data_IF_735964580160
#
_entry.id   IF_735964580160
#
_cell.length_a   1.000
_cell.length_b   1.000
_cell.length_c   1.000
_cell.angle_alpha   90.00
_cell.angle_beta   90.00
_cell.angle_gamma   90.00
#
_symmetry.space_group_name_H-M   'P 1'
#
loop_
_entity.id
_entity.type
_entity.pdbx_description
1 polymer ?
#
# COMPACT_ATOMS: atom_id res chain seq x y z
N UNK A 1 11.37 9.46 13.81
CA UNK A 1 12.08 8.73 14.33
C UNK A 1 11.78 7.05 14.01
N UNK A 2 12.29 5.97 13.39
CA UNK A 2 12.41 4.71 13.26
C UNK A 2 11.72 4.25 14.78
N UNK A 3 10.38 3.70 14.39
CA UNK A 3 10.18 2.90 16.02
C UNK A 3 11.05 1.74 16.10
N UNK A 4 11.37 1.34 17.08
CA UNK A 4 12.28 0.05 17.47
C UNK A 4 11.33 -0.42 17.96
N UNK A 5 11.19 -1.94 17.34
CA UNK A 5 10.97 -2.76 17.61
C UNK A 5 11.99 -3.76 18.38
N UNK A 6 11.50 -3.88 20.07
CA UNK A 6 12.50 -5.14 20.68
C UNK A 6 11.33 -6.27 20.94
N UNK A 7 11.75 -7.24 21.00
CA UNK A 7 10.99 -8.62 21.60
C UNK A 7 11.73 -8.96 22.81
N UNK A 8 11.02 -9.81 23.80
CA UNK A 8 11.80 -10.31 23.93
C UNK A 8 10.73 -11.71 24.70
N UNK A 9 11.43 -12.89 24.83
CA UNK A 9 11.13 -14.40 25.39
C UNK A 9 10.83 -14.49 26.71
N UNK A 10 9.49 -14.51 27.71
CA UNK A 10 9.64 -15.43 29.04
C UNK A 10 9.87 -16.32 28.74
N UNK A 11 10.82 -16.62 29.88
CA UNK A 11 11.75 -17.67 30.49
C UNK A 11 10.87 -17.94 32.11
N UNK A 12 10.72 -17.22 32.40
CA UNK A 12 9.57 -17.68 33.70
C UNK A 12 8.70 -16.30 33.94
N UNK A 13 8.38 -16.34 35.45
CA UNK A 13 7.79 -15.28 35.98
C UNK A 13 8.25 -13.63 36.00
N UNK A 14 9.79 -14.38 36.52
CA UNK A 14 10.31 -12.90 36.42
C UNK A 14 11.80 -12.69 35.48
N UNK A 15 11.88 -14.08 34.75
CA UNK A 15 12.98 -13.53 33.51
C UNK A 15 12.43 -13.60 32.48
N UNK A 16 13.17 -12.47 31.55
CA UNK A 16 12.77 -12.11 30.20
C UNK A 16 14.16 -12.18 29.87
N UNK A 17 13.99 -12.84 28.76
CA UNK A 17 15.45 -12.59 27.54
C UNK A 17 15.20 -11.90 26.23
N UNK A 18 15.92 -10.73 25.90
CA UNK A 18 15.96 -9.97 24.60
C UNK A 18 16.15 -11.07 23.38
N UNK A 19 15.20 -11.01 22.89
CA UNK A 19 15.72 -11.48 21.43
C UNK A 19 16.71 -10.82 20.06
N UNK A 20 17.77 -11.00 19.93
CA UNK A 20 18.44 -10.35 19.27
C UNK A 20 17.55 -10.15 17.54
N UNK A 21 17.76 -9.18 16.94
CA UNK A 21 17.22 -8.96 15.03
C UNK A 21 18.97 -9.95 14.76
N UNK A 22 17.85 -10.37 14.31
CA UNK A 22 18.56 -11.22 12.80
C UNK A 22 18.91 -10.76 11.99
N UNK A 23 19.99 -10.61 10.91
CA UNK A 23 20.16 -10.52 9.58
C UNK A 23 19.87 -11.52 8.81
N UNK A 24 18.74 -11.68 7.96
CA UNK A 24 18.43 -12.52 7.31
C UNK A 24 18.54 -12.03 5.54
N UNK A 25 18.34 -13.09 4.89
CA UNK A 25 17.91 -12.86 3.01
C UNK A 25 16.28 -12.72 3.13
N UNK A 26 16.26 -11.78 4.22
CA UNK A 26 14.64 -11.58 4.07
C UNK A 26 13.99 -10.50 3.25
N UNK A 27 14.64 -9.97 1.80
CA UNK A 27 14.10 -9.77 0.74
C UNK A 27 13.57 -10.75 -0.42
N UNK A 28 14.10 -11.98 -0.39
CA UNK A 28 13.87 -13.10 -1.37
C UNK A 28 12.23 -14.28 -0.43
N UNK A 29 12.79 -14.46 1.06
CA UNK A 29 11.65 -15.07 1.53
C UNK A 29 10.35 -14.47 2.05
N UNK A 30 10.40 -12.66 2.09
CA UNK A 30 9.03 -11.94 2.00
C UNK A 30 8.24 -12.33 1.70
N UNK A 31 8.42 -12.00 0.21
CA UNK A 31 7.65 -12.01 -1.02
C UNK A 31 7.13 -13.54 -1.00
N UNK A 32 7.72 -14.55 -1.04
CA UNK A 32 7.08 -16.21 -0.16
C UNK A 32 6.10 -16.08 0.44
N UNK A 33 6.41 -15.29 1.92
CA UNK A 33 5.73 -15.63 2.87
C UNK A 33 4.59 -14.78 2.15
N UNK A 34 4.33 -13.74 2.32
CA UNK A 34 3.39 -12.65 1.73
C UNK A 34 2.07 -13.51 0.32
N UNK A 35 3.06 -14.10 -0.25
CA UNK A 35 2.14 -14.62 -1.45
C UNK A 35 1.44 -16.00 -0.91
N UNK A 36 2.13 -16.33 0.52
CA UNK A 36 1.26 -17.68 1.30
C UNK A 36 0.06 -17.00 1.70
N UNK A 37 0.79 -16.13 2.63
CA UNK A 37 -0.03 -15.40 3.90
C UNK A 37 -0.10 -13.86 4.09
N UNK A 38 -0.98 -13.44 2.90
CA UNK A 38 -1.47 -11.50 3.11
C UNK A 38 -1.73 -11.41 4.40
N UNK A 39 -2.30 -12.12 5.28
CA UNK A 39 -2.88 -11.40 6.50
C UNK A 39 -1.42 -11.06 7.40
N UNK A 40 -0.33 -11.32 6.54
CA UNK A 40 1.06 -10.69 7.59
C UNK A 40 1.15 -9.11 7.79
N UNK A 41 0.13 -8.69 6.29
CA UNK A 41 0.15 -7.57 5.72
C UNK A 41 -1.18 -7.26 6.66
N UNK A 42 -2.32 -7.62 6.01
CA UNK A 42 -3.69 -7.14 5.89
C UNK A 42 -4.96 -8.71 6.04
N UNK A 43 -5.86 -8.93 7.09
CA UNK A 43 -6.71 -9.65 6.32
C UNK A 43 -8.00 -9.25 5.11
N UNK A 44 -7.62 -7.79 5.09
CA UNK A 44 -8.70 -7.24 3.99
C UNK A 44 -7.96 -7.50 2.89
N UNK A 45 -6.76 -8.01 2.18
CA UNK A 45 -6.40 -8.47 0.71
C UNK A 45 -6.51 -10.00 0.09
N UNK A 46 -6.38 -9.78 -0.69
CA UNK A 46 -6.67 -10.99 -1.74
C UNK A 46 -4.98 -10.68 -2.83
N UNK A 47 -4.40 -12.10 -2.68
CA UNK A 47 -3.36 -12.34 -3.98
C UNK A 47 -3.74 -12.28 -5.13
N UNK A 48 -3.90 -11.71 -5.98
CA UNK A 48 -4.44 -11.83 -7.12
C UNK A 48 -3.36 -11.53 -8.37
N UNK A 49 -1.93 -11.54 -7.86
CA UNK A 49 -0.99 -11.38 -8.74
C UNK A 49 0.25 -11.51 -8.32
N UNK A 50 1.62 -12.20 -9.03
CA UNK A 50 3.41 -12.36 -8.31
C UNK A 50 3.59 -12.30 -9.56
N UNK A 51 4.88 -11.23 -9.48
CA UNK A 51 5.70 -10.98 -10.70
C UNK A 51 5.01 -10.48 -11.94
N UNK A 52 4.36 -9.75 -12.25
CA UNK A 52 3.24 -8.98 -13.31
C UNK A 52 4.30 -8.33 -13.86
N UNK A 53 4.42 -8.59 -14.89
CA UNK A 53 4.56 -7.50 -16.04
C UNK A 53 4.31 -6.34 -16.85
N UNK A 54 4.15 -4.85 -16.78
CA UNK A 54 3.42 -4.28 -17.45
C UNK A 54 3.95 -3.97 -18.54
N UNK A 55 3.06 -2.98 -19.09
CA UNK A 55 3.29 -2.66 -20.32
C UNK A 55 4.66 -1.58 -21.05
N UNK A 56 4.57 -0.77 -19.88
CA UNK A 56 6.34 -0.04 -20.01
C UNK A 56 7.19 -0.73 -19.86
N UNK A 57 7.46 -1.89 -19.20
CA UNK A 57 8.72 -2.50 -18.75
C UNK A 57 8.78 -2.63 -17.19
N UNK A 58 9.32 -3.76 -16.56
CA UNK A 58 9.30 -3.60 -14.93
C UNK A 58 7.94 -4.63 -14.55
N UNK A 59 8.42 -5.23 -13.81
CA UNK A 59 7.85 -6.17 -12.57
C UNK A 59 7.22 -5.62 -11.46
N UNK A 60 6.00 -5.84 -10.87
CA UNK A 60 5.30 -5.67 -10.12
C UNK A 60 5.79 -7.00 -9.07
N UNK A 61 5.78 -7.06 -8.10
CA UNK A 61 6.36 -8.39 -6.92
C UNK A 61 5.17 -9.08 -6.54
N UNK A 62 3.82 -8.26 -6.05
CA UNK A 62 2.47 -8.70 -5.89
C UNK A 62 1.86 -7.51 -6.13
N UNK A 63 0.24 -8.15 -6.85
CA UNK A 63 -0.49 -7.59 -6.61
C UNK A 63 -1.83 -8.11 -6.34
N UNK A 64 -2.70 -7.25 -4.89
CA UNK A 64 -3.52 -7.62 -4.59
C UNK A 64 -4.45 -7.01 -4.72
N UNK A 65 -6.18 -7.54 -4.02
CA UNK A 65 -7.34 -6.76 -4.18
C UNK A 65 -7.73 -6.71 -2.83
N UNK A 66 -8.90 -5.79 -2.49
CA UNK A 66 -9.50 -5.13 -1.49
C UNK A 66 -10.68 -5.78 -1.59
N UNK A 67 -11.50 -5.45 -0.44
CA UNK A 67 -13.15 -5.91 -0.41
C UNK A 67 -13.95 -5.16 -1.39
N UNK A 68 -13.29 -3.84 -1.62
CA UNK A 68 -14.20 -3.09 -2.28
C UNK A 68 -13.69 -3.37 -3.81
N UNK A 69 -12.49 -3.85 -3.87
CA UNK A 69 -12.63 -4.32 -5.30
C UNK A 69 -11.24 -3.18 -5.88
N UNK A 70 -11.00 -2.26 -4.36
CA UNK A 70 -9.52 -1.75 -5.28
C UNK A 70 -8.16 -2.42 -5.26
N UNK A 71 -7.35 -1.97 -5.90
CA UNK A 71 -6.03 -2.92 -6.38
C UNK A 71 -4.76 -2.00 -5.78
N UNK A 72 -4.35 -3.37 -4.85
CA UNK A 72 -3.01 -2.82 -3.93
C UNK A 72 -1.54 -3.20 -4.60
N UNK A 73 -0.76 -2.19 -5.15
CA UNK A 73 0.42 -2.67 -5.52
C UNK A 73 1.45 -2.90 -4.10
N UNK A 74 1.99 -4.75 -4.50
CA UNK A 74 3.03 -4.53 -3.23
C UNK A 74 4.04 -4.29 -3.69
N UNK A 75 4.97 -3.71 -3.30
CA UNK A 75 6.85 -3.69 -3.58
C UNK A 75 7.79 -3.57 -2.86
N UNK A 76 8.99 -4.77 -3.51
CA UNK A 76 9.70 -4.95 -2.20
C UNK A 76 11.20 -4.33 -2.35
N UNK A 77 11.56 -3.55 -1.59
CA UNK A 77 12.44 -2.64 -1.84
C UNK A 77 13.99 -3.62 -1.63
N UNK A 78 14.30 -4.13 -2.24
CA UNK A 78 15.44 -4.98 -2.67
C UNK A 78 16.47 -4.34 -3.16
N UNK A 79 17.72 -4.24 -2.46
CA UNK A 79 19.14 -3.55 -3.16
C UNK A 79 18.45 -2.27 -3.65
N UNK A 80 17.34 -1.81 -3.82
CA UNK A 80 17.01 -0.39 -4.56
C UNK A 80 17.24 0.71 -3.76
N UNK A 81 17.69 1.67 -4.18
CA UNK A 81 17.80 3.53 -3.27
C UNK A 81 16.43 4.00 -3.02
N UNK A 82 16.79 4.93 -2.52
CA UNK A 82 15.31 5.82 -2.22
C UNK A 82 14.50 5.85 -3.28
N UNK A 83 15.02 6.64 -4.08
CA UNK A 83 14.64 7.72 -5.55
C UNK A 83 13.74 6.18 -6.49
N UNK A 84 14.70 5.08 -6.72
CA UNK A 84 14.29 3.90 -7.58
C UNK A 84 13.09 3.21 -6.82
N UNK A 85 12.95 3.25 -5.97
CA UNK A 85 11.52 2.68 -5.12
C UNK A 85 10.19 3.32 -5.08
N UNK A 86 10.75 4.39 -5.26
CA UNK A 86 9.51 5.23 -5.03
C UNK A 86 9.11 5.82 -6.88
N UNK A 87 9.89 6.08 -7.53
CA UNK A 87 9.92 5.74 -8.81
C UNK A 87 9.00 4.95 -9.11
N UNK A 88 9.60 3.21 -9.26
CA UNK A 88 9.02 2.42 -9.46
C UNK A 88 7.56 2.27 -8.86
N UNK A 89 7.03 2.04 -7.88
CA UNK A 89 6.16 2.15 -7.54
C UNK A 89 4.81 3.22 -7.92
N UNK A 90 5.34 4.04 -8.03
CA UNK A 90 4.40 5.69 -8.81
C UNK A 90 3.87 4.79 -10.47
N UNK A 91 5.57 4.50 -10.86
CA UNK A 91 5.18 3.96 -12.33
C UNK A 91 4.35 2.65 -12.76
N UNK A 92 4.43 1.84 -11.58
CA UNK A 92 3.24 0.61 -11.59
C UNK A 92 1.71 1.55 -10.97
N UNK A 93 1.68 2.22 -10.59
CA UNK A 93 0.75 2.87 -10.31
C UNK A 93 0.02 3.37 -10.86
N UNK A 94 0.55 4.19 -12.06
CA UNK A 94 0.63 4.61 -13.57
C UNK A 94 -0.68 3.48 -14.37
N UNK A 95 0.47 2.23 -14.50
CA UNK A 95 0.17 1.37 -15.31
C UNK A 95 -1.61 0.84 -14.75
N UNK A 96 -1.18 0.12 -13.41
CA UNK A 96 -2.40 -0.27 -12.82
C UNK A 96 -3.65 0.73 -12.80
N UNK A 97 -3.51 2.06 -12.88
CA UNK A 97 -4.84 2.84 -12.84
C UNK A 97 -5.77 2.67 -14.29
N UNK A 98 -4.86 2.23 -15.12
CA UNK A 98 -5.61 2.35 -16.59
C UNK A 98 -6.17 0.49 -16.77
N UNK A 99 -5.83 -0.16 -16.14
CA UNK A 99 -6.27 -1.70 -15.96
C UNK A 99 -8.14 -1.51 -16.14
N UNK A 100 -8.49 -2.34 -17.14
CA UNK A 100 -10.19 -2.75 -17.06
C UNK A 100 -10.40 -3.99 -16.30
N UNK A 101 -11.68 -3.66 -15.83
CA UNK A 101 -11.94 -4.92 -15.03
C UNK A 101 -11.63 -6.87 -15.53
N UNK A 102 -11.83 -6.56 -17.04
CA UNK A 102 -11.26 -7.75 -17.58
C UNK A 102 -9.97 -8.22 -18.10
N UNK A 103 -9.41 -7.15 -18.08
CA UNK A 103 -8.13 -7.24 -17.70
C UNK A 103 -7.39 -7.69 -16.51
N UNK A 104 -7.61 -6.93 -15.66
CA UNK A 104 -7.67 -7.66 -13.96
C UNK A 104 -8.35 -8.55 -13.47
N UNK A 105 -9.42 -9.38 -14.06
CA UNK A 105 -10.50 -10.96 -13.57
C UNK A 105 -8.77 -11.85 -14.92
N UNK A 106 -8.10 -11.49 -15.61
CA UNK A 106 -7.47 -12.02 -16.46
C UNK A 106 -6.31 -12.06 -15.73
N UNK A 107 -5.39 -11.02 -15.20
CA UNK A 107 -4.55 -11.18 -14.85
C UNK A 107 -5.03 -12.17 -13.08
N UNK A 108 -5.92 -11.77 -12.27
CA UNK A 108 -6.40 -13.03 -11.65
C UNK A 108 -6.63 -14.20 -12.03
N UNK A 109 -6.91 -14.45 -12.89
CA UNK A 109 -7.42 -15.73 -13.30
C UNK A 109 -6.17 -17.18 -13.77
N UNK A 110 -5.57 -16.44 -14.10
CA UNK A 110 -4.05 -16.51 -14.64
C UNK A 110 -2.99 -16.91 -13.57
N UNK A 111 -3.08 -16.16 -12.31
CA UNK A 111 -2.47 -15.92 -11.02
C UNK A 111 -3.04 -17.94 -10.51
N UNK A 112 -4.44 -17.65 -10.31
CA UNK A 112 -4.95 -18.45 -9.18
C UNK A 112 -5.14 -19.49 -9.34
N UNK A 113 -5.34 -19.72 -11.27
CA UNK A 113 -5.22 -21.15 -12.00
C UNK A 113 -5.89 -22.02 -11.34
N UNK A 114 -5.67 -23.38 -10.61
CA UNK A 114 -6.12 -24.60 -10.31
C UNK A 114 -7.08 -24.12 -9.07
N UNK A 115 -6.86 -23.12 -8.54
CA UNK A 115 -7.13 -22.23 -7.29
C UNK A 115 -8.96 -21.74 -7.44
N UNK A 116 -8.87 -21.42 -9.04
CA UNK A 116 -10.72 -21.58 -9.32
C UNK A 116 -10.72 -20.01 -10.04
N UNK A 117 -11.98 -19.53 -9.96
CA UNK A 117 -11.92 -18.19 -10.49
C UNK A 117 -11.71 -17.08 -9.72
N UNK A 118 -11.44 -15.86 -10.01
CA UNK A 118 -11.49 -14.61 -9.15
C UNK A 118 -12.66 -14.67 -8.47
N UNK A 119 -13.70 -14.66 -8.56
CA UNK A 119 -15.21 -14.37 -8.16
C UNK A 119 -15.15 -15.76 -7.00
N UNK A 120 -14.41 -16.97 -7.32
CA UNK A 120 -15.14 -17.67 -6.12
C UNK A 120 -13.73 -17.24 -4.86
N UNK A 121 -12.50 -17.37 -5.64
CA UNK A 121 -11.75 -16.62 -4.69
C UNK A 121 -12.11 -15.16 -3.59
N UNK A 122 -12.57 -14.60 -4.08
CA UNK A 122 -13.05 -13.46 -3.36
C UNK A 122 -13.90 -13.92 -2.62
N UNK A 123 -15.28 -14.74 -2.74
CA UNK A 123 -15.91 -15.05 -1.89
C UNK A 123 -15.78 -15.89 -0.77
N UNK A 124 -14.51 -16.26 -0.98
CA UNK A 124 -13.76 -17.54 0.22
C UNK A 124 -13.04 -16.67 0.98
N UNK A 125 -12.34 -15.32 0.20
CA UNK A 125 -11.61 -14.58 1.51
C UNK A 125 -12.55 -13.53 1.84
N UNK A 126 -13.30 -13.04 1.43
CA UNK A 126 -14.41 -12.07 2.22
C UNK A 126 -15.85 -12.38 2.30
N UNK A 127 -16.27 -13.25 1.85
CA UNK A 127 -17.38 -14.23 2.22
C UNK A 127 -18.83 -13.00 1.87
N UNK A 128 -18.21 -12.64 0.61
CA UNK A 128 -19.07 -11.23 -0.08
C UNK A 128 -18.79 -11.55 -1.62
N UNK A 129 -20.03 -10.89 -2.82
CA UNK A 129 -19.84 -10.91 -4.06
C UNK A 129 -18.63 -10.00 -4.46
N UNK A 130 -17.80 -9.96 -5.54
CA UNK A 130 -16.79 -9.36 -6.02
C UNK A 130 -17.93 -8.03 -6.71
N UNK A 131 -17.10 -7.03 -6.40
CA UNK A 131 -17.63 -5.78 -6.79
C UNK A 131 -17.71 -5.83 -8.33
N UNK A 132 -18.94 -5.45 -8.89
CA UNK A 132 -19.42 -4.81 -10.83
C UNK A 132 -17.92 -3.61 -10.97
N UNK A 133 -17.72 -2.84 -10.67
CA UNK A 133 -16.39 -1.88 -10.51
C UNK A 133 -15.09 -2.22 -10.13
N UNK A 134 -13.91 -2.62 -10.50
CA UNK A 134 -12.70 -3.16 -9.93
C UNK A 134 -11.77 -1.65 -10.18
N UNK A 135 -11.07 -1.66 -9.20
CA UNK A 135 -10.01 -0.56 -9.20
C UNK A 135 -10.32 0.99 -9.78
N UNK A 136 -11.47 1.36 -9.44
CA UNK A 136 -12.06 2.82 -8.59
C UNK A 136 -10.74 3.41 -8.35
N UNK A 137 -10.11 2.94 -7.46
CA UNK A 137 -8.64 3.70 -6.83
C UNK A 137 -7.83 2.70 -6.75
N UNK A 138 -6.38 2.66 -6.46
CA UNK A 138 -5.34 1.94 -6.23
C UNK A 138 -4.28 3.04 -4.89
N UNK A 139 -3.50 1.16 -4.06
CA UNK A 139 -2.93 1.97 -2.85
C UNK A 139 -1.97 1.34 -3.45
N UNK A 140 -0.79 1.80 -2.91
CA UNK A 140 1.12 1.94 -3.04
C UNK A 140 1.65 1.30 -1.85
N UNK A 141 2.31 0.36 -1.23
CA UNK A 141 2.50 -0.32 -0.34
C UNK A 141 3.96 -1.21 -0.61
N UNK A 142 4.73 0.00 -0.05
CA UNK A 142 6.07 -0.90 0.10
C UNK A 142 6.12 -1.81 1.21
N UNK A 143 7.22 -3.10 0.75
CA UNK A 143 7.54 -3.69 1.67
C UNK A 143 9.25 -3.78 1.70
N UNK A 144 9.72 -3.74 2.90
CA UNK A 144 11.36 -3.63 3.50
C UNK A 144 11.76 -4.04 4.64
N UNK A 145 12.82 -3.99 4.55
CA UNK A 145 13.83 -4.25 6.02
C UNK A 145 13.97 -3.33 6.81
N UNK A 146 13.92 -2.19 6.00
CA UNK A 146 14.03 -0.81 6.82
C UNK A 146 13.82 0.50 5.68
N UNK A 147 13.25 1.34 5.84
CA UNK A 147 13.07 2.41 5.49
C UNK A 147 14.26 3.58 5.95
N UNK A 148 14.83 4.38 4.67
CA UNK A 148 16.10 5.51 5.08
C UNK A 148 15.05 6.88 4.97
N UNK A 149 15.18 7.54 6.11
CA UNK A 149 15.23 9.08 5.80
C UNK A 149 14.24 9.60 4.71
N UNK A 150 15.36 9.45 3.39
CA UNK A 150 14.38 9.61 2.22
C UNK A 150 13.39 9.16 1.77
N UNK A 151 13.34 7.66 1.46
CA UNK A 151 12.09 6.88 1.07
C UNK A 151 10.78 7.62 2.48
N UNK A 152 11.50 7.57 3.57
CA UNK A 152 10.25 8.39 4.58
C UNK A 152 9.89 9.36 4.04
N UNK A 153 10.53 10.39 3.67
CA UNK A 153 9.97 11.74 3.46
C UNK A 153 9.79 11.94 2.47
N UNK A 154 9.52 11.39 1.33
CA UNK A 154 8.71 11.12 -0.21
C UNK A 154 7.69 10.83 0.57
N UNK A 155 7.20 9.54 0.77
CA UNK A 155 5.92 8.63 1.30
C UNK A 155 4.95 9.69 1.89
N UNK A 156 5.80 10.24 3.11
CA UNK A 156 5.01 11.48 3.72
C UNK A 156 4.64 12.67 3.15
N UNK A 157 5.54 13.32 2.07
CA UNK A 157 5.07 14.18 1.74
C UNK A 157 3.97 13.85 0.35
N UNK A 158 3.99 12.81 0.16
CA UNK A 158 3.40 12.43 -1.21
C UNK A 158 1.35 12.07 -0.52
N UNK A 159 1.83 11.31 0.69
CA UNK A 159 0.66 10.90 1.54
C UNK A 159 -0.41 12.02 2.42
N UNK A 160 1.00 13.07 2.74
CA UNK A 160 0.43 13.95 3.65
C UNK A 160 -0.22 15.19 2.80
N UNK A 161 0.80 15.60 2.07
CA UNK A 161 0.50 16.68 0.92
C UNK A 161 -0.68 16.32 0.24
N UNK A 162 -0.63 15.42 -0.65
CA UNK A 162 -1.72 15.49 -1.83
C UNK A 162 -2.73 14.24 -1.38
N UNK A 163 -2.66 13.37 -0.70
CA UNK A 163 -3.67 12.43 -0.70
C UNK A 163 -3.15 11.24 -1.14
N UNK A 164 -2.03 11.09 -1.76
CA UNK A 164 -1.99 9.87 -2.24
C UNK A 164 -1.57 8.49 -1.56
N UNK A 165 -2.29 7.66 -2.55
CA UNK A 165 -2.53 6.70 -1.27
C UNK A 165 -1.32 5.38 -1.52
N UNK A 166 -0.09 6.36 -0.87
CA UNK A 166 0.98 5.25 -0.82
C UNK A 166 1.81 5.43 0.92
N UNK A 167 2.08 4.01 1.09
CA UNK A 167 2.69 3.65 2.44
C UNK A 167 3.75 2.83 2.58
N UNK A 168 4.25 2.66 3.80
CA UNK A 168 5.48 1.83 4.20
C UNK A 168 5.46 1.15 4.77
N UNK A 169 5.70 -0.59 4.79
CA UNK A 169 5.52 -0.91 6.13
C UNK A 169 7.18 -1.83 6.13
N UNK A 170 7.88 -1.81 7.22
CA UNK A 170 9.23 -2.75 7.13
C UNK A 170 9.14 -3.99 8.20
N UNK A 171 9.64 -4.80 7.88
CA UNK A 171 9.76 -6.09 8.56
C UNK A 171 11.12 -6.73 9.37
N UNK A 172 10.53 -6.74 10.39
CA UNK A 172 12.51 -6.99 11.39
C UNK A 172 12.14 -8.52 11.94
N UNK A 173 13.03 -9.02 11.29
CA UNK A 173 13.14 -10.75 11.59
C UNK A 173 14.11 -11.08 13.09
N UNK A 174 13.63 -11.75 13.85
CA UNK A 174 14.48 -12.04 15.45
C UNK A 174 14.75 -13.57 15.17
N UNK A 175 15.54 -14.18 16.63
CA UNK A 175 16.17 -15.27 16.34
C UNK A 175 16.48 -15.81 17.56
N UNK A 176 15.93 -16.40 18.43
CA UNK A 176 16.63 -16.91 19.57
C UNK A 176 17.41 -18.30 19.27
N UNK A 177 18.45 -18.75 20.52
CA UNK A 177 19.27 -19.51 20.38
C UNK A 177 18.65 -20.43 20.51
N UNK A 178 17.54 -21.12 20.44
CA UNK A 178 17.00 -22.74 20.21
C UNK A 178 16.24 -22.53 18.93
N UNK A 179 16.41 -21.71 17.98
CA UNK A 179 16.52 -22.02 16.49
C UNK A 179 15.15 -21.50 16.13
N UNK A 180 13.84 -20.68 17.32
CA UNK A 180 12.96 -20.37 16.66
C UNK A 180 13.19 -19.16 16.22
N UNK A 181 12.17 -18.79 15.28
CA UNK A 181 12.25 -17.79 13.93
C UNK A 181 10.88 -16.62 14.44
N UNK A 182 11.11 -15.38 14.65
CA UNK A 182 9.92 -14.49 14.79
C UNK A 182 9.91 -13.36 13.54
N UNK A 183 8.85 -12.79 13.34
CA UNK A 183 8.91 -11.56 12.77
C UNK A 183 8.00 -10.99 13.27
N UNK A 184 8.48 -9.19 13.02
CA UNK A 184 7.41 -8.15 13.33
C UNK A 184 7.36 -7.43 12.46
N UNK A 185 6.16 -6.57 12.26
CA UNK A 185 5.69 -5.73 11.66
C UNK A 185 5.06 -4.13 11.75
N UNK A 186 5.58 -3.31 11.09
CA UNK A 186 5.45 -1.64 11.75
C UNK A 186 4.89 -0.48 10.33
N UNK A 187 3.66 -0.23 10.12
CA UNK A 187 3.66 0.61 9.12
C UNK A 187 4.56 2.31 9.64
N UNK A 188 4.91 2.63 8.47
CA UNK A 188 5.31 3.93 8.12
C UNK A 188 4.41 4.77 9.16
N UNK A 189 2.71 4.64 8.19
CA UNK A 189 2.12 5.82 8.91
C UNK A 189 0.82 4.53 9.14
N UNK A 190 0.33 4.78 10.29
CA UNK A 190 -1.49 4.14 10.66
C UNK A 190 -2.05 4.05 9.04
N UNK A 191 -2.47 2.52 8.79
CA UNK A 191 -2.95 2.61 6.85
C UNK A 191 -4.75 3.22 7.32
N UNK A 192 -5.18 3.04 8.51
CA UNK A 192 -6.53 4.07 8.45
C UNK A 192 -6.06 5.97 8.74
N UNK A 193 -5.02 5.66 8.66
CA UNK A 193 -4.68 7.81 8.48
C UNK A 193 -4.41 7.60 6.95
N UNK A 194 -3.69 6.97 6.59
CA UNK A 194 -3.71 6.91 4.72
C UNK A 194 -4.94 7.12 4.04
N UNK A 195 -5.96 5.95 4.19
CA UNK A 195 -7.10 5.99 3.87
C UNK A 195 -7.55 7.11 4.19
N UNK A 196 -7.76 7.55 4.95
CA UNK A 196 -8.24 9.18 5.87
C UNK A 196 -7.75 10.18 4.86
N UNK A 197 -6.96 10.40 4.70
CA UNK A 197 -6.16 11.20 4.10
C UNK A 197 -6.37 11.05 2.30
N UNK A 198 -6.51 9.94 1.84
CA UNK A 198 -6.80 9.93 0.24
C UNK A 198 -8.55 10.40 -0.15
N UNK A 199 -8.79 9.91 0.76
CA UNK A 199 -10.70 10.71 0.84
C UNK A 199 -10.78 12.24 1.22
N UNK A 200 -10.00 12.77 1.99
CA UNK A 200 -10.49 14.10 2.32
C UNK A 200 -9.11 15.36 1.60
N UNK A 201 -8.38 14.63 0.98
CA UNK A 201 -6.92 15.93 0.21
C UNK A 201 -7.38 16.08 -0.82
N UNK A 202 -8.21 16.11 -1.58
CA UNK A 202 -8.57 16.65 -3.28
C UNK A 202 -9.30 17.56 -3.07
N UNK A 203 -9.62 18.52 -2.08
CA UNK A 203 -10.19 19.59 -2.09
C UNK A 203 -9.32 20.78 -1.95
N UNK A 204 -8.54 21.57 -2.98
CA UNK A 204 -7.61 22.73 -2.64
C UNK A 204 -8.40 23.44 -1.47
N UNK A 205 -7.07 23.73 -1.11
CA UNK A 205 -7.02 24.84 -0.15
C UNK A 205 -7.40 26.43 -0.58
N UNK A 206 -6.95 26.64 -2.08
CA UNK A 206 -7.36 27.84 -2.46
C UNK A 206 -8.80 27.65 -2.52
N UNK A 207 -9.58 29.14 -2.45
CA UNK A 207 -10.74 29.10 -2.95
C UNK A 207 -11.14 29.02 -4.14
N UNK A 208 -12.34 27.95 -4.24
CA UNK A 208 -12.35 28.34 -5.84
C UNK A 208 -12.68 29.62 -6.33
N UNK A 209 -12.02 30.00 -7.82
CA UNK A 209 -12.29 31.32 -8.54
C UNK A 209 -14.19 31.32 -8.49
N UNK A 210 -14.16 32.56 -7.59
CA UNK A 210 -15.58 33.09 -7.70
C UNK A 210 -16.17 32.64 -9.12
N UNK A 211 -17.88 32.64 -9.18
CA UNK A 211 -18.21 31.98 -10.47
C UNK A 211 -18.56 34.04 -10.92
N UNK A 212 -19.01 33.78 -12.27
CA UNK A 212 -19.26 35.17 -12.92
C UNK A 212 -20.61 35.95 -12.32
N UNK A 213 -21.74 35.06 -11.26
CA UNK A 213 -23.13 35.67 -10.91
C UNK A 213 -21.93 35.89 -9.71
N UNK A 214 -21.49 34.96 -8.62
CA UNK A 214 -20.50 35.93 -7.47
C UNK A 214 -19.92 36.82 -7.53
N UNK A 215 -19.47 37.23 -8.90
CA UNK A 215 -18.23 38.31 -8.89
C UNK A 215 -19.34 39.76 -9.62
N UNK A 216 -20.70 39.64 -9.64
CA UNK A 216 -21.62 40.50 -10.26
C UNK A 216 -22.46 40.78 -8.84
N UNK A 217 -22.86 39.58 -8.09
CA UNK A 217 -23.32 40.18 -6.92
C UNK A 217 -22.36 41.16 -6.01
N UNK A 218 -20.46 40.73 -5.82
CA UNK A 218 -20.07 41.31 -5.25
C UNK A 218 -19.49 42.86 -5.96
N UNK A 219 -19.65 42.73 -7.31
CA UNK A 219 -19.35 44.08 -8.24
C UNK A 219 -20.55 45.25 -7.62
N UNK A 220 -22.52 44.53 -7.39
CA UNK A 220 -23.38 45.18 -7.03
C UNK A 220 -23.12 45.64 -5.89
N UNK A 221 -23.11 44.77 -4.71
CA UNK A 221 -23.09 45.39 -3.43
C UNK A 221 -21.40 46.17 -3.11
N UNK A 222 -20.57 46.09 -3.82
CA UNK A 222 -19.33 47.59 -3.65
C UNK A 222 -20.06 48.73 -4.62
N UNK A 223 -21.20 48.60 -5.04
CA UNK A 223 -21.37 49.67 -5.99
C UNK A 223 -21.07 49.90 -7.14
N UNK A 224 -20.37 49.14 -7.97
CA UNK A 224 -19.53 48.85 -9.10
C UNK A 224 -20.08 48.02 -10.27
N UNK A 225 -21.29 47.61 -9.97
CA UNK A 225 -21.86 46.59 -11.09
C UNK A 225 -22.24 47.44 -12.27
N UNK A 226 -22.07 48.49 -12.26
CA UNK A 226 -22.52 49.12 -13.93
C UNK A 226 -21.48 49.77 -14.58
N UNK A 227 -20.22 49.54 -14.30
CA UNK A 227 -18.47 50.25 -14.85
C UNK A 227 -18.51 49.66 -16.53
#
# INVERSE_FOLDING_TARGET
MPQEVRVWKILDRKKLKEINKGKLDLEERIEDWLEQDISIISDDLLVVGRQIETDFGGIIDLLCLERNGDLVILELKRQKTPREITAQVLDYASWVKDLSNEKITDIANNYLGDRGPLKEAFGNQFGGELPEILNEHHKMLIVASDIDSSTERIIKYLSDTYGVSINATTFEYFRDEDGSEFLSKVFLIEPSQVEYKSKTRGASKRRPYLTYEQLEEIADKNGVGEL
#
